data_IF_350199967679
#
_entry.id   IF_350199967679
#
_cell.length_a   1.000
_cell.length_b   1.000
_cell.length_c   1.000
_cell.angle_alpha   90.00
_cell.angle_beta   90.00
_cell.angle_gamma   90.00
#
_symmetry.space_group_name_H-M   'P 1'
#
loop_
_entity.id
_entity.type
_entity.pdbx_description
1 polymer ?
#
# COMPACT_ATOMS: atom_id res chain seq x y z
N UNK A 1 -13.04 -8.85 5.96
CA UNK A 1 -11.17 -8.19 6.21
C UNK A 1 -10.91 -8.66 7.60
N UNK A 2 -9.37 -8.96 7.50
CA UNK A 2 -9.12 -9.48 8.76
C UNK A 2 -8.62 -8.64 9.86
N UNK A 3 -8.24 -8.39 10.80
CA UNK A 3 -7.70 -7.68 11.93
C UNK A 3 -6.36 -6.66 11.08
N UNK A 4 -5.83 -7.39 10.18
CA UNK A 4 -4.52 -7.06 9.67
C UNK A 4 -5.42 -6.24 8.47
N UNK A 5 -5.97 -6.68 7.89
CA UNK A 5 -6.37 -5.53 6.81
C UNK A 5 -7.32 -4.60 7.04
N UNK A 6 -7.85 -4.73 8.32
CA UNK A 6 -8.36 -2.78 9.22
C UNK A 6 -7.16 -2.30 9.54
N UNK A 7 -6.33 -2.52 10.36
CA UNK A 7 -4.86 -2.35 10.31
C UNK A 7 -4.12 -1.23 9.43
N UNK A 8 -4.19 -2.15 8.13
CA UNK A 8 -3.46 -1.50 6.88
C UNK A 8 -4.66 -0.76 6.27
N UNK A 9 -6.04 -0.71 6.37
CA UNK A 9 -6.87 0.10 5.94
C UNK A 9 -6.78 1.70 6.53
N UNK A 10 -6.45 1.41 7.97
CA UNK A 10 -6.66 2.50 8.97
C UNK A 10 -5.26 3.63 8.69
N UNK A 11 -4.14 2.65 8.82
CA UNK A 11 -2.67 3.69 8.32
C UNK A 11 -3.01 3.76 6.81
N UNK A 12 -3.34 3.51 5.88
CA UNK A 12 -3.67 4.05 4.43
C UNK A 12 -4.92 5.62 4.57
N UNK A 13 -5.59 5.29 4.78
CA UNK A 13 -6.35 6.58 5.65
C UNK A 13 -5.78 7.72 5.96
N UNK A 14 -4.58 7.32 7.06
CA UNK A 14 -3.91 8.42 7.80
C UNK A 14 -2.96 8.64 6.79
N UNK A 15 -2.26 7.74 6.04
CA UNK A 15 -0.91 8.61 5.34
C UNK A 15 -1.51 9.25 3.77
N UNK A 16 -2.71 8.91 3.43
CA UNK A 16 -3.67 9.70 3.12
C UNK A 16 -3.77 11.35 3.01
N UNK A 17 -4.16 11.15 4.18
CA UNK A 17 -4.96 12.10 4.77
C UNK A 17 -3.54 13.63 5.43
N UNK A 18 -2.60 12.50 5.92
CA UNK A 18 -1.22 13.13 6.51
C UNK A 18 -0.38 13.72 5.62
N UNK A 19 -0.54 12.82 4.50
CA UNK A 19 1.16 13.04 3.53
C UNK A 19 0.74 13.72 2.18
N UNK A 20 -0.87 13.31 1.85
CA UNK A 20 -1.57 13.33 0.49
C UNK A 20 -2.66 14.27 0.95
N UNK A 21 -3.06 15.28 2.13
CA UNK A 21 -3.39 16.10 1.98
C UNK A 21 -5.22 15.48 1.57
N UNK A 22 -5.52 14.32 1.38
CA UNK A 22 -6.25 13.67 1.02
C UNK A 22 -7.81 13.96 2.01
N UNK A 23 -9.15 14.30 1.85
CA UNK A 23 -10.06 15.13 2.80
C UNK A 23 -11.27 14.10 2.26
N UNK A 24 -11.07 13.12 0.89
CA UNK A 24 -12.48 12.43 0.75
C UNK A 24 -12.51 11.32 2.08
N UNK A 25 -13.48 10.48 1.44
CA UNK A 25 -13.53 9.29 2.23
C UNK A 25 -12.77 8.09 1.57
N UNK A 26 -11.80 7.16 2.19
CA UNK A 26 -11.24 5.74 1.49
C UNK A 26 -12.29 4.54 2.18
N UNK A 27 -12.68 4.53 0.93
CA UNK A 27 -13.03 3.13 0.94
C UNK A 27 -12.77 1.86 -0.06
N UNK A 28 -12.83 0.24 0.48
CA UNK A 28 -11.86 -0.50 0.06
C UNK A 28 -12.21 -0.95 -1.34
N UNK A 29 -14.06 -0.60 -2.05
CA UNK A 29 -13.95 -0.57 -3.00
C UNK A 29 -13.13 0.93 -4.18
N UNK A 30 -12.63 1.97 -3.76
CA UNK A 30 -12.42 3.12 -4.58
C UNK A 30 -11.03 2.58 -5.41
N UNK A 31 -11.02 2.88 -6.26
CA UNK A 31 -9.81 2.63 -7.12
C UNK A 31 -8.88 4.07 -6.77
N UNK A 32 -7.40 3.48 -6.41
CA UNK A 32 -6.30 3.92 -5.94
C UNK A 32 -6.05 5.24 -7.05
N UNK A 33 -6.17 5.55 -8.46
CA UNK A 33 -5.78 6.15 -9.48
C UNK A 33 -7.22 7.23 -9.62
N UNK A 34 -8.39 6.17 -10.13
CA UNK A 34 -9.98 6.80 -10.39
C UNK A 34 -10.35 7.66 -9.67
N UNK A 35 -10.52 6.84 -7.97
CA UNK A 35 -11.30 7.75 -7.27
C UNK A 35 -10.23 8.50 -6.18
N UNK A 36 -9.69 8.21 -5.55
CA UNK A 36 -8.55 8.79 -4.66
C UNK A 36 -7.43 9.64 -5.56
N UNK A 37 -7.53 9.60 -6.95
CA UNK A 37 -7.03 10.34 -7.87
C UNK A 37 -5.33 10.64 -7.09
N UNK A 38 -4.84 9.42 -6.99
CA UNK A 38 -3.14 9.43 -6.49
C UNK A 38 -2.63 9.06 -7.77
N UNK A 39 -1.26 10.67 -7.86
CA UNK A 39 -0.84 10.29 -9.32
C UNK A 39 0.28 9.51 -9.14
N UNK A 40 1.28 9.39 -9.54
CA UNK A 40 2.42 8.32 -9.18
C UNK A 40 3.36 8.50 -8.24
N UNK A 41 3.63 10.06 -7.84
CA UNK A 41 4.04 10.42 -6.27
C UNK A 41 2.83 10.27 -5.40
N UNK A 42 1.99 10.17 -4.78
CA UNK A 42 0.36 9.54 -4.34
C UNK A 42 0.85 8.24 -3.95
N UNK A 43 0.90 7.55 -5.05
CA UNK A 43 1.07 6.15 -5.12
C UNK A 43 2.59 5.57 -4.68
N UNK A 44 4.03 6.38 -4.83
CA UNK A 44 5.01 5.93 -4.46
C UNK A 44 4.99 6.53 -2.89
N UNK A 45 4.42 7.00 -2.52
CA UNK A 45 4.36 8.06 -0.87
C UNK A 45 3.91 6.99 -0.26
N UNK A 46 2.37 6.59 -0.42
CA UNK A 46 1.70 5.32 0.13
C UNK A 46 2.15 4.30 0.42
N UNK A 47 2.56 3.87 -0.92
CA UNK A 47 3.45 2.57 -0.67
C UNK A 47 4.73 2.16 0.48
N UNK A 48 5.81 3.49 0.32
CA UNK A 48 6.62 4.08 0.97
C UNK A 48 6.40 3.95 2.65
N UNK A 49 4.88 4.53 3.14
CA UNK A 49 4.35 4.63 4.41
C UNK A 49 3.88 3.37 4.56
N UNK A 50 3.61 2.57 3.89
CA UNK A 50 2.98 1.11 4.45
C UNK A 50 4.59 0.47 4.56
N UNK A 51 5.44 -0.06 3.46
CA UNK A 51 6.53 -0.49 4.08
C UNK A 51 7.33 -0.44 4.73
N UNK A 52 7.55 1.33 5.25
CA UNK A 52 7.57 1.21 6.98
C UNK A 52 7.09 1.18 7.80
N UNK A 53 6.27 0.97 8.12
CA UNK A 53 4.73 1.04 8.98
C UNK A 53 4.84 -0.75 9.32
N UNK A 54 4.50 -1.54 8.67
CA UNK A 54 4.57 -2.68 8.42
C UNK A 54 5.73 -3.66 8.17
N UNK A 55 7.66 -3.07 7.99
CA UNK A 55 8.30 -3.49 7.85
C UNK A 55 8.78 -4.41 6.54
N UNK A 56 7.48 -4.19 5.61
CA UNK A 56 7.20 -4.96 4.41
C UNK A 56 7.95 -4.64 3.25
N UNK A 57 8.73 -5.41 1.98
CA UNK A 57 8.82 -4.94 0.71
C UNK A 57 7.73 -4.58 -0.57
N UNK A 58 6.83 -3.80 -0.67
CA UNK A 58 6.41 -4.03 -1.89
C UNK A 58 6.83 -4.17 -3.49
N UNK A 59 7.20 -4.78 -4.37
CA UNK A 59 8.06 -4.67 -5.15
C UNK A 59 6.42 -4.25 -6.43
N UNK A 60 7.51 -3.98 -7.53
CA UNK A 60 6.98 -3.44 -8.50
C UNK A 60 5.71 -4.48 -9.33
N UNK A 61 6.03 -5.79 -9.19
CA UNK A 61 5.47 -6.92 -9.88
C UNK A 61 3.63 -6.87 -9.15
N UNK A 62 4.21 -6.65 -7.79
CA UNK A 62 2.57 -6.74 -6.80
C UNK A 62 2.31 -5.48 -6.70
N UNK A 63 2.50 -4.61 -7.20
CA UNK A 63 1.95 -3.33 -7.40
C UNK A 63 1.30 -3.43 -8.81
N UNK A 64 1.80 -3.92 -9.36
CA UNK A 64 0.88 -4.48 -10.98
C UNK A 64 -0.40 -4.96 -10.50
N UNK A 65 -0.70 -5.86 -9.77
CA UNK A 65 -1.81 -6.21 -9.46
C UNK A 65 -2.79 -4.96 -8.86
N UNK A 66 -2.31 -4.37 -8.27
CA UNK A 66 -3.32 -3.04 -7.39
C UNK A 66 -3.79 -2.22 -8.27
N UNK A 67 -5.13 -1.71 -7.78
CA UNK A 67 -6.16 -1.06 -8.46
C UNK A 67 -6.44 -0.36 -7.28
N UNK A 68 -7.27 -1.10 -6.66
CA UNK A 68 -8.11 -0.50 -5.58
C UNK A 68 -7.57 -0.69 -3.80
N UNK A 69 -8.26 0.21 -3.31
CA UNK A 69 -7.90 0.28 -1.72
C UNK A 69 -7.54 -1.22 -1.04
N UNK A 70 -8.68 -2.12 -1.66
CA UNK A 70 -8.71 -3.17 -0.61
C UNK A 70 -7.71 -4.19 -1.71
N UNK A 71 -7.25 -3.99 -2.54
CA UNK A 71 -6.26 -4.62 -3.48
C UNK A 71 -4.72 -4.65 -2.65
N UNK A 72 -4.22 -3.57 -2.43
CA UNK A 72 -3.65 -2.80 -1.61
C UNK A 72 -3.60 -3.36 0.15
N UNK A 73 -4.41 -3.38 0.51
CA UNK A 73 -4.60 -3.97 2.08
C UNK A 73 -4.71 -4.42 1.98
N UNK A 74 -5.07 -5.73 1.26
CA UNK A 74 -5.34 -7.60 0.61
C UNK A 74 -3.55 -7.99 0.88
N UNK A 75 -3.11 -6.96 -0.19
CA UNK A 75 -1.23 -7.15 -0.48
C UNK A 75 -0.77 -7.06 0.65
N UNK A 76 -0.84 -5.89 1.44
CA UNK A 76 0.28 -5.50 2.57
C UNK A 76 -0.19 -6.33 3.83
N UNK A 77 -1.17 -6.49 4.09
CA UNK A 77 -1.60 -7.75 4.95
C UNK A 77 -0.69 -9.31 4.89
N UNK A 78 -0.97 -9.57 3.73
CA UNK A 78 -0.43 -10.98 3.25
C UNK A 78 1.07 -10.11 3.89
N UNK A 79 1.49 -9.71 3.19
CA UNK A 79 3.31 -9.32 3.37
C UNK A 79 3.68 -9.32 4.67
N UNK A 80 2.77 -8.14 5.82
CA UNK A 80 3.18 -8.17 6.64
C UNK A 80 3.01 -9.37 7.57
N UNK A 81 2.27 -10.67 7.27
CA UNK A 81 1.91 -11.85 7.63
C UNK A 81 2.99 -12.82 7.36
N UNK A 82 4.10 -12.24 6.31
CA UNK A 82 4.82 -12.88 5.99
C UNK A 82 6.20 -12.34 6.12
N UNK A 83 6.94 -12.33 7.29
CA UNK A 83 7.78 -11.37 7.78
C UNK A 83 9.34 -11.98 6.72
N UNK A 84 10.03 -11.89 6.08
CA UNK A 84 11.14 -12.14 5.17
C UNK A 84 10.77 -12.74 3.94
N UNK A 85 10.17 -12.70 3.14
CA UNK A 85 10.21 -13.57 1.14
C UNK A 85 11.45 -12.16 0.68
N UNK A 86 12.85 -13.02 1.00
CA UNK A 86 13.84 -12.69 0.20
C UNK A 86 14.03 -10.98 -0.23
N UNK A 87 15.54 -10.99 -0.39
CA UNK A 87 16.21 -9.90 -0.82
C UNK A 87 16.25 -10.03 -2.39
N UNK A 88 15.61 -8.93 -3.51
CA UNK A 88 16.46 -8.77 -4.80
C UNK A 88 17.75 -8.84 -4.60
N UNK A 89 17.95 -9.74 -5.63
CA UNK A 89 19.53 -10.00 -6.34
C UNK A 89 20.12 -9.37 -6.95
N UNK A 90 21.24 -8.42 -6.40
CA UNK A 90 22.00 -7.59 -6.74
C UNK A 90 22.64 -7.88 -7.82
N UNK A 91 22.39 -7.12 -9.07
CA UNK A 91 22.90 -7.13 -10.34
C UNK A 91 24.09 -6.84 -10.28
N UNK A 92 25.38 -7.55 -9.72
CA UNK A 92 26.49 -6.85 -10.04
C UNK A 92 26.46 -6.88 -11.45
N UNK A 93 27.61 -5.41 -12.25
CA UNK A 93 28.14 -5.69 -13.06
C UNK A 93 29.27 -6.39 -13.43
#
# INVERSE_FOLDING_TARGET
MTESELEVLAEIRRIATDELEWSGEVEPRHDLMRDLQLDSLGLTVLAVGLENRFRIRLTEEDAQGVRTVEDLVRLVAQRAAVPGAAPVPEVRP
#
